data_IF_351144822948
#
_entry.id   IF_351144822948
#
_cell.length_a   1.000
_cell.length_b   1.000
_cell.length_c   1.000
_cell.angle_alpha   90.00
_cell.angle_beta   90.00
_cell.angle_gamma   90.00
#
_symmetry.space_group_name_H-M   'P 1'
#
loop_
_entity.id
_entity.type
_entity.pdbx_description
1 polymer ?
#
# COMPACT_ATOMS: atom_id res chain seq x y z
N UNK A 1 -19.99 31.95 -11.25
CA UNK A 1 -19.42 31.38 -9.92
C UNK A 1 -18.66 32.32 -9.47
N UNK A 2 -18.65 32.86 -8.02
CA UNK A 2 -17.64 33.65 -7.19
C UNK A 2 -16.27 32.67 -6.90
N UNK A 3 -15.39 33.67 -6.30
CA UNK A 3 -14.17 32.88 -6.37
C UNK A 3 -13.86 32.19 -5.13
N UNK A 4 -14.92 33.10 -4.23
CA UNK A 4 -15.24 32.65 -2.93
C UNK A 4 -15.71 30.81 -2.88
N UNK A 5 -16.61 30.54 -3.59
CA UNK A 5 -17.50 29.53 -4.12
C UNK A 5 -16.13 28.61 -4.59
N UNK A 6 -15.24 28.54 -5.45
CA UNK A 6 -13.96 27.87 -5.83
C UNK A 6 -13.22 27.18 -4.50
N UNK A 7 -13.04 28.83 -3.84
CA UNK A 7 -11.51 28.60 -2.91
C UNK A 7 -12.63 27.49 -1.70
N UNK A 8 -14.16 27.49 -1.85
CA UNK A 8 -14.66 26.51 -0.90
C UNK A 8 -14.36 24.87 -1.00
N UNK A 9 -15.07 25.47 -2.48
CA UNK A 9 -14.83 24.00 -3.22
C UNK A 9 -13.16 22.83 -3.28
N UNK A 10 -12.10 23.63 -3.47
CA UNK A 10 -10.49 23.56 -3.11
C UNK A 10 -10.62 23.45 -1.63
N UNK A 11 -10.61 23.73 -0.39
CA UNK A 11 -10.87 23.62 1.06
C UNK A 11 -11.37 22.42 1.22
N UNK A 12 -12.59 21.84 0.53
CA UNK A 12 -13.04 20.44 0.95
C UNK A 12 -11.90 19.45 0.37
N UNK A 13 -11.97 19.82 -0.92
CA UNK A 13 -11.09 18.16 -1.94
C UNK A 13 -9.32 18.18 -0.95
N UNK A 14 -8.71 19.15 -0.91
CA UNK A 14 -7.55 19.35 0.00
C UNK A 14 -7.43 18.79 1.67
N UNK A 15 -9.07 18.63 2.21
CA UNK A 15 -8.99 18.43 3.36
C UNK A 15 -8.98 17.07 3.48
N UNK A 16 -10.03 16.59 2.27
CA UNK A 16 -10.53 15.24 2.41
C UNK A 16 -8.77 14.04 1.46
N UNK A 17 -8.48 14.82 0.69
CA UNK A 17 -7.05 14.18 0.04
C UNK A 17 -6.14 14.15 1.07
N UNK A 18 -5.70 15.08 2.13
CA UNK A 18 -4.96 15.09 3.22
C UNK A 18 -4.99 14.07 3.98
N UNK A 19 -6.02 13.93 4.36
CA UNK A 19 -6.99 13.00 5.62
C UNK A 19 -6.67 11.67 4.83
N UNK A 20 -6.84 11.66 3.45
CA UNK A 20 -7.20 10.18 2.67
C UNK A 20 -5.60 9.51 2.66
N UNK A 21 -4.75 11.05 2.15
CA UNK A 21 -3.12 10.36 2.04
C UNK A 21 -3.04 9.56 3.46
N UNK A 22 -2.89 10.60 4.42
CA UNK A 22 -2.84 10.30 6.15
C UNK A 22 -3.15 9.07 6.63
N UNK A 23 -4.24 8.38 6.24
CA UNK A 23 -4.65 7.44 6.57
C UNK A 23 -4.10 6.33 5.85
N UNK A 24 -4.47 6.52 4.54
CA UNK A 24 -3.35 5.50 3.94
C UNK A 24 -1.95 4.67 4.73
N UNK A 25 -1.22 5.92 4.63
CA UNK A 25 0.26 5.97 4.70
C UNK A 25 0.16 5.16 6.49
N UNK A 26 -0.52 5.76 6.86
CA UNK A 26 -0.82 4.76 8.38
C UNK A 26 -1.09 3.53 8.20
N UNK A 27 -2.11 3.13 7.26
CA UNK A 27 -2.58 1.99 7.30
C UNK A 27 -1.69 0.92 6.73
N UNK A 28 -0.55 1.58 5.72
CA UNK A 28 0.63 1.15 5.32
C UNK A 28 1.69 0.44 6.08
N UNK A 29 2.28 1.84 6.72
CA UNK A 29 3.13 1.10 8.06
C UNK A 29 2.42 0.02 8.98
N UNK A 30 1.31 -0.27 9.00
CA UNK A 30 0.57 -1.49 9.71
C UNK A 30 0.78 -2.41 8.85
N UNK A 31 0.74 -2.69 7.51
CA UNK A 31 0.79 -3.85 6.65
C UNK A 31 1.97 -4.27 7.05
N UNK A 32 2.96 -3.43 7.07
CA UNK A 32 4.63 -4.00 6.53
C UNK A 32 5.11 -4.77 7.17
N UNK A 33 4.50 -5.47 7.85
CA UNK A 33 5.16 -6.92 8.11
C UNK A 33 6.14 -7.46 6.87
N UNK A 34 6.35 -7.41 5.89
CA UNK A 34 6.86 -8.23 4.68
C UNK A 34 7.98 -7.57 4.21
N UNK A 35 9.85 -7.95 4.27
CA UNK A 35 10.63 -7.26 3.82
C UNK A 35 10.56 -6.71 2.45
N UNK A 36 10.28 -5.49 2.71
CA UNK A 36 10.54 -4.87 0.84
C UNK A 36 9.35 -4.02 0.58
N UNK A 37 7.86 -4.38 1.38
CA UNK A 37 6.83 -3.52 1.43
C UNK A 37 6.62 -2.37 0.70
N UNK A 38 7.71 -1.46 1.75
CA UNK A 38 7.86 0.19 1.86
C UNK A 38 8.87 0.42 0.46
N UNK A 39 9.30 -0.66 -0.07
CA UNK A 39 10.38 -0.18 -1.54
C UNK A 39 9.32 -0.08 -2.75
N UNK A 40 7.68 0.16 -2.45
CA UNK A 40 6.74 0.62 -3.84
C UNK A 40 6.59 1.83 -3.46
N UNK A 41 6.45 2.13 -2.13
CA UNK A 41 6.15 3.51 -1.60
C UNK A 41 6.75 4.99 -2.01
N UNK A 42 6.77 4.96 -3.39
CA UNK A 42 7.45 6.26 -4.00
C UNK A 42 8.21 7.02 -3.34
N UNK A 43 8.71 8.26 -2.83
CA UNK A 43 10.22 8.98 -2.54
C UNK A 43 10.31 8.46 -1.58
N UNK A 44 9.88 7.50 -0.40
CA UNK A 44 10.57 6.44 0.42
C UNK A 44 11.62 5.91 -0.03
N UNK A 45 11.85 5.48 -1.25
CA UNK A 45 12.85 4.81 -2.36
C UNK A 45 14.35 6.11 -2.12
N UNK A 46 13.98 7.40 -1.72
CA UNK A 46 14.99 8.35 -1.75
C UNK A 46 15.55 8.22 -0.21
N UNK A 47 15.32 7.79 0.44
CA UNK A 47 15.78 7.56 1.92
C UNK A 47 15.93 6.22 2.85
N UNK A 48 17.47 6.12 3.35
CA UNK A 48 17.49 4.59 3.48
C UNK A 48 17.28 3.59 4.33
N UNK A 49 16.98 2.67 4.45
CA UNK A 49 15.78 1.85 5.11
C UNK A 49 15.27 2.17 6.12
N UNK A 50 16.16 2.18 6.94
CA UNK A 50 16.08 2.38 8.76
C UNK A 50 15.04 3.98 8.92
N UNK A 51 15.02 4.69 7.57
CA UNK A 51 14.52 5.84 7.95
C UNK A 51 12.80 5.96 6.96
N UNK A 52 12.55 5.65 6.36
CA UNK A 52 11.59 5.11 5.33
C UNK A 52 10.11 4.92 6.19
N UNK A 53 10.02 3.86 7.60
CA UNK A 53 9.16 4.06 8.10
C UNK A 53 8.48 5.42 8.82
N UNK A 54 9.92 6.04 9.72
CA UNK A 54 9.58 7.45 10.29
C UNK A 54 9.21 8.42 8.90
N UNK A 55 10.00 8.45 8.42
CA UNK A 55 9.18 9.36 7.51
C UNK A 55 8.04 9.27 7.11
N UNK A 56 7.21 7.99 6.53
CA UNK A 56 6.21 7.86 6.22
C UNK A 56 5.04 8.71 7.11
N UNK A 57 5.44 7.92 8.56
CA UNK A 57 4.78 8.48 9.76
C UNK A 57 4.32 9.83 9.60
N UNK A 58 5.55 10.60 9.70
CA UNK A 58 6.08 11.99 9.54
C UNK A 58 5.13 12.64 8.57
N UNK A 59 5.18 11.80 6.87
CA UNK A 59 4.27 12.74 6.55
C UNK A 59 3.36 12.51 6.51
N UNK A 60 2.51 11.34 7.18
CA UNK A 60 1.22 11.28 7.43
C UNK A 60 0.65 11.95 8.41
N UNK A 61 1.51 12.36 9.65
CA UNK A 61 1.25 13.46 10.38
C UNK A 61 1.14 14.68 10.02
N UNK A 62 2.13 15.33 9.49
CA UNK A 62 1.60 16.69 8.57
C UNK A 62 0.51 16.90 8.04
N UNK A 63 0.41 15.39 7.02
CA UNK A 63 -1.11 15.73 6.48
C UNK A 63 -2.32 15.98 7.12
N UNK A 64 -2.66 15.18 8.34
CA UNK A 64 -3.50 15.49 9.26
C UNK A 64 -3.60 16.60 10.08
N UNK A 65 -2.15 17.28 10.45
CA UNK A 65 -2.21 18.14 10.73
C UNK A 65 -2.67 19.60 9.94
N UNK A 66 -2.32 19.38 8.79
CA UNK A 66 -2.65 20.22 7.92
C UNK A 66 -4.23 20.38 7.45
N UNK A 67 -4.68 18.95 7.60
CA UNK A 67 -5.67 19.06 7.22
C UNK A 67 -6.86 20.00 8.50
N UNK A 68 -6.49 19.26 9.27
CA UNK A 68 -7.39 19.45 10.48
C UNK A 68 -7.20 21.35 10.74
N UNK A 69 -5.51 21.82 11.20
CA UNK A 69 -5.14 23.45 10.92
C UNK A 69 -6.53 24.08 9.44
N UNK A 70 -6.72 23.62 8.52
CA UNK A 70 -7.08 24.34 7.53
C UNK A 70 -8.71 23.98 8.02
N UNK A 71 -9.30 23.10 9.03
CA UNK A 71 -10.31 23.34 8.97
C UNK A 71 -10.64 23.79 10.24
N UNK A 72 -9.95 23.87 11.16
CA UNK A 72 -9.98 24.40 12.80
C UNK A 72 -9.38 25.80 12.60
N UNK A 73 -8.59 26.21 12.21
CA UNK A 73 -7.97 27.30 12.40
C UNK A 73 -8.02 28.45 10.94
N UNK A 74 -8.13 29.97 11.44
CA UNK A 74 -7.57 30.62 10.75
C UNK A 74 -6.35 31.13 10.05
N UNK A 75 -5.71 30.26 11.17
CA UNK A 75 -3.76 30.99 10.77
C UNK A 75 -3.88 30.42 9.47
N UNK A 76 -2.54 31.96 9.13
CA UNK A 76 -1.92 31.89 8.03
C UNK A 76 -1.27 30.48 7.85
N UNK A 77 -1.03 30.05 8.37
CA UNK A 77 -0.03 28.96 9.05
C UNK A 77 -0.08 27.70 8.09
N UNK A 78 -1.51 26.68 8.09
CA UNK A 78 -1.60 26.03 7.34
C UNK A 78 -1.96 25.97 6.08
N UNK A 79 -2.35 27.08 5.78
CA UNK A 79 -2.63 27.63 4.56
C UNK A 79 -1.24 27.86 3.48
N UNK A 80 -0.34 28.00 4.00
CA UNK A 80 1.05 28.35 4.07
C UNK A 80 1.96 27.18 3.58
N UNK A 81 1.34 26.28 4.71
CA UNK A 81 2.51 25.22 5.05
C UNK A 81 1.48 23.52 3.87
N UNK A 82 0.05 24.10 3.62
CA UNK A 82 -0.09 23.37 2.27
C UNK A 82 0.28 23.78 0.70
N UNK A 83 0.43 24.93 0.84
CA UNK A 83 1.17 25.75 -0.65
C UNK A 83 2.45 24.62 -0.25
N UNK A 84 3.58 24.78 0.55
CA UNK A 84 4.80 24.52 0.88
C UNK A 84 4.70 23.17 0.39
N UNK A 85 3.41 21.81 0.86
CA UNK A 85 3.38 20.74 1.00
C UNK A 85 3.20 19.89 -0.52
N UNK A 86 2.28 20.60 -1.41
CA UNK A 86 2.09 20.18 -2.55
C UNK A 86 3.19 20.84 -3.51
N UNK A 87 3.96 22.46 -3.20
CA UNK A 87 4.75 22.50 -3.88
C UNK A 87 6.16 21.16 -3.89
N UNK A 88 6.96 20.92 -2.56
CA UNK A 88 7.49 19.72 -2.47
C UNK A 88 7.34 18.80 -2.95
N UNK A 89 6.23 18.40 -2.60
CA UNK A 89 5.55 16.97 -3.62
C UNK A 89 5.46 17.16 -4.55
N UNK A 90 5.27 18.36 -5.80
CA UNK A 90 5.08 18.63 -7.22
C UNK A 90 6.97 18.15 -7.39
N UNK A 91 7.55 19.00 -7.21
CA UNK A 91 8.93 18.71 -7.11
C UNK A 91 9.73 17.44 -7.16
N UNK A 92 9.06 16.62 -6.20
CA UNK A 92 9.81 15.35 -6.00
C UNK A 92 9.27 14.89 -6.87
N UNK A 93 7.89 14.85 -6.87
CA UNK A 93 7.17 13.92 -8.47
C UNK A 93 8.04 14.30 -9.64
N UNK A 94 8.49 15.14 -9.93
CA UNK A 94 9.06 15.80 -11.14
C UNK A 94 10.36 15.12 -11.15
N UNK A 95 11.57 15.53 -10.42
CA UNK A 95 12.35 14.48 -9.95
C UNK A 95 12.55 12.98 -9.99
N UNK A 96 11.66 12.28 -9.82
CA UNK A 96 11.50 10.77 -9.47
C UNK A 96 11.21 10.45 -11.39
N UNK A 97 10.14 11.41 -11.55
CA UNK A 97 9.87 11.33 -13.22
C UNK A 97 11.47 11.17 -13.64
N UNK A 98 12.41 11.87 -13.50
CA UNK A 98 13.25 12.54 -13.96
C UNK A 98 14.72 11.15 -13.99
N UNK A 99 14.52 10.47 -12.70
CA UNK A 99 15.51 9.57 -12.21
C UNK A 99 15.38 8.16 -12.17
N UNK A 100 14.15 7.94 -11.75
CA UNK A 100 13.12 6.70 -11.50
C UNK A 100 11.98 6.51 -11.87
N UNK A 101 11.20 6.84 -13.54
CA UNK A 101 9.81 6.94 -13.58
C UNK A 101 9.11 5.82 -13.00
N UNK A 102 10.36 4.61 -12.60
CA UNK A 102 9.08 3.34 -12.74
C UNK A 102 8.74 2.65 -11.01
N UNK A 103 9.01 4.25 -9.55
CA UNK A 103 8.33 4.19 -8.49
C UNK A 103 7.17 4.51 -8.73
N UNK A 104 6.63 4.09 -7.62
CA UNK A 104 4.82 4.71 -7.50
C UNK A 104 5.03 6.32 -7.09
N UNK A 105 3.60 7.23 -7.01
CA UNK A 105 3.73 8.47 -6.60
C UNK A 105 4.24 8.61 -5.15
N UNK A 106 3.60 7.57 -4.24
CA UNK A 106 3.44 7.91 -3.01
C UNK A 106 2.75 8.10 -2.25
N UNK A 107 1.54 8.89 -2.77
CA UNK A 107 0.63 10.32 -2.04
C UNK A 107 -0.33 8.91 -1.35
N UNK A 108 -0.73 8.36 -1.87
CA UNK A 108 -1.62 7.75 -0.95
C UNK A 108 -1.20 6.05 0.13
N UNK A 109 0.02 6.55 0.23
CA UNK A 109 0.65 5.40 0.54
C UNK A 109 1.14 4.31 -0.43
N UNK A 110 0.70 2.54 -0.08
CA UNK A 110 0.67 1.21 -1.09
C UNK A 110 -0.51 1.56 -2.02
N UNK A 111 -1.81 2.11 -1.82
CA UNK A 111 -2.51 2.20 -3.06
C UNK A 111 -1.79 3.25 -4.34
N UNK A 112 -1.17 3.58 -3.97
CA UNK A 112 -0.68 4.46 -4.94
C UNK A 112 0.96 4.13 -5.74
N UNK A 113 0.66 2.90 -6.11
CA UNK A 113 2.02 1.85 -6.62
C UNK A 113 2.27 2.08 -8.43
N UNK A 114 1.23 2.80 -9.04
CA UNK A 114 1.22 3.26 -10.03
C UNK A 114 2.44 4.08 -10.58
N UNK A 115 3.44 4.00 -11.67
CA UNK A 115 4.30 4.25 -12.36
C UNK A 115 4.49 6.18 -12.23
N UNK A 116 5.27 6.96 -11.70
CA UNK A 116 5.15 8.50 -11.89
C UNK A 116 4.96 9.37 -13.01
N UNK A 117 3.53 9.29 -13.68
CA UNK A 117 2.99 9.90 -15.22
C UNK A 117 3.29 11.46 -15.07
N UNK A 118 3.06 11.97 -16.30
CA UNK A 118 2.71 13.50 -16.36
C UNK A 118 1.39 13.44 -15.49
N UNK A 119 0.43 12.79 -15.64
CA UNK A 119 -1.41 12.68 -15.09
C UNK A 119 -0.56 13.14 -13.54
N UNK A 120 0.00 12.27 -12.68
CA UNK A 120 0.27 12.23 -11.27
C UNK A 120 0.96 13.83 -11.17
N UNK A 121 1.56 14.13 -11.77
CA UNK A 121 2.60 15.52 -11.45
C UNK A 121 1.48 16.92 -12.17
N UNK A 122 0.95 16.47 -12.82
CA UNK A 122 -0.56 17.42 -13.06
C UNK A 122 -1.77 17.32 -12.17
N UNK A 123 -1.82 16.40 -11.53
CA UNK A 123 -2.48 15.89 -9.95
C UNK A 123 -1.96 17.31 -8.89
N UNK A 124 -0.97 16.95 -8.85
CA UNK A 124 0.25 17.94 -7.75
C UNK A 124 0.14 19.28 -7.93
N UNK A 125 0.27 19.68 -9.27
CA UNK A 125 0.00 21.01 -9.68
C UNK A 125 -0.86 21.51 -9.08
N UNK A 126 -2.07 20.74 -9.95
CA UNK A 126 -3.77 21.16 -9.43
C UNK A 126 -4.08 21.05 -7.85
N UNK A 127 -3.33 20.54 -7.09
CA UNK A 127 -3.58 20.32 -5.66
C UNK A 127 -2.67 21.90 -5.23
N UNK A 128 -1.61 22.22 -6.05
CA UNK A 128 -0.64 23.13 -5.17
C UNK A 128 -1.59 24.63 -5.51
N UNK A 129 -2.68 24.35 -6.92
CA UNK A 129 -3.12 25.69 -7.16
C UNK A 129 -4.34 26.14 -6.73
N UNK A 130 -5.00 25.01 -6.46
CA UNK A 130 -5.69 24.79 -5.21
C UNK A 130 -5.58 25.37 -3.55
N UNK A 131 -4.12 25.26 -3.34
CA UNK A 131 -3.95 25.41 -1.71
C UNK A 131 -3.67 27.09 -1.89
N UNK A 132 -3.10 27.42 -3.17
CA UNK A 132 -3.03 28.95 -3.37
C UNK A 132 -4.29 29.61 -3.26
N UNK A 133 -5.20 29.26 -3.89
CA UNK A 133 -6.28 29.55 -3.94
C UNK A 133 -7.31 29.99 -2.57
N UNK A 134 -7.01 28.61 -1.45
CA UNK A 134 -7.55 28.52 -0.22
C UNK A 134 -6.89 29.63 0.53
N UNK A 135 -5.43 29.84 0.14
CA UNK A 135 -4.56 30.83 1.16
C UNK A 135 -4.56 32.35 0.83
N UNK A 136 -5.04 32.32 -0.82
CA UNK A 136 -5.64 33.65 -1.09
C UNK A 136 -7.05 34.11 -0.67
N UNK A 137 -7.61 33.43 -0.76
CA UNK A 137 -8.94 33.62 -0.07
C UNK A 137 -9.77 33.30 1.66
N UNK A 138 -10.09 34.15 2.34
CA UNK A 138 -9.99 33.40 3.96
C UNK A 138 -11.05 32.25 3.94
N UNK A 139 -11.29 31.51 2.87
CA UNK A 139 -12.04 30.74 3.57
C UNK A 139 -11.94 29.70 4.59
N UNK A 140 -12.96 29.10 5.79
CA UNK A 140 -12.74 28.16 6.70
C UNK A 140 -13.80 27.31 6.43
N UNK A 141 -13.75 26.30 7.50
CA UNK A 141 -14.26 25.17 7.90
C UNK A 141 -15.82 25.67 8.10
N UNK A 142 -16.00 26.50 8.86
CA UNK A 142 -16.95 27.18 9.34
C UNK A 142 -18.13 27.62 8.03
N UNK A 143 -17.64 28.34 6.57
CA UNK A 143 -18.06 28.51 5.59
C UNK A 143 -18.79 27.06 4.79
N UNK A 144 -18.22 25.85 5.25
CA UNK A 144 -18.59 24.21 5.05
C UNK A 144 -20.29 24.12 5.54
N UNK A 145 -20.03 24.77 7.11
CA UNK A 145 -21.57 24.36 7.53
C UNK A 145 -22.35 25.55 6.89
N UNK A 146 -22.32 26.06 6.55
CA UNK A 146 -23.22 27.62 6.37
C UNK A 146 -24.44 27.30 4.67
N UNK A 147 -24.28 25.88 4.40
CA UNK A 147 -25.29 25.20 3.58
C UNK A 147 -24.75 24.98 1.94
N UNK A 148 -25.48 24.32 1.51
CA UNK A 148 -24.89 23.61 0.31
C UNK A 148 -25.42 24.44 -0.78
N UNK A 149 -25.11 24.93 -1.38
CA UNK A 149 -25.30 25.91 -3.08
C UNK A 149 -24.94 24.88 -4.02
N UNK A 150 -26.14 24.59 -4.68
CA UNK A 150 -25.96 24.34 -6.76
C UNK A 150 -24.82 24.35 -6.72
N UNK A 151 -24.03 26.19 -6.60
CA UNK A 151 -22.59 26.33 -7.48
C UNK A 151 -21.26 25.85 -7.07
N UNK A 152 -21.33 25.93 -5.41
CA UNK A 152 -20.48 24.57 -4.70
C UNK A 152 -20.13 22.99 -4.66
N UNK A 153 -21.69 22.99 -4.85
CA UNK A 153 -21.73 21.40 -5.76
C UNK A 153 -21.50 21.17 -6.83
N UNK A 154 -21.59 21.52 -8.01
CA UNK A 154 -20.96 21.76 -9.31
C UNK A 154 -19.32 22.38 -9.67
N UNK A 155 -19.05 23.17 -8.64
CA UNK A 155 -17.29 23.31 -7.91
C UNK A 155 -16.81 22.31 -7.91
N UNK A 156 -16.92 21.71 -6.81
CA UNK A 156 -16.87 20.24 -6.35
C UNK A 156 -17.11 19.31 -7.24
N UNK A 157 -17.76 18.71 -7.78
CA UNK A 157 -18.27 17.93 -8.65
C UNK A 157 -17.13 18.22 -9.97
N UNK A 158 -17.11 19.35 -10.47
CA UNK A 158 -15.40 19.84 -11.54
C UNK A 158 -14.34 19.62 -10.86
N UNK A 159 -14.14 19.78 -9.70
CA UNK A 159 -12.87 19.49 -8.97
C UNK A 159 -12.50 18.09 -8.88
N UNK A 160 -13.64 17.33 -7.90
CA UNK A 160 -13.60 15.72 -8.40
C UNK A 160 -13.08 15.04 -9.57
N UNK A 161 -13.59 15.57 -10.64
CA UNK A 161 -14.02 15.10 -12.36
C UNK A 161 -12.50 15.57 -12.55
N UNK A 162 -11.92 16.63 -12.32
CA UNK A 162 -10.19 16.89 -12.59
C UNK A 162 -9.37 16.30 -11.96
N UNK A 163 -9.53 15.89 -11.01
CA UNK A 163 -8.82 14.92 -10.23
C UNK A 163 -8.86 13.76 -10.44
N UNK A 164 -10.13 13.12 -10.70
CA UNK A 164 -10.22 11.78 -11.21
C UNK A 164 -9.43 11.52 -12.96
N UNK A 165 -9.73 12.49 -13.87
CA UNK A 165 -8.82 12.56 -15.07
C UNK A 165 -7.57 12.70 -14.65
N UNK A 166 -7.09 13.09 -13.72
CA UNK A 166 -5.37 13.18 -13.42
C UNK A 166 -4.87 12.20 -12.25
N UNK A 167 -5.71 11.35 -11.57
CA UNK A 167 -5.67 10.41 -10.93
C UNK A 167 -5.42 8.87 -11.66
N UNK A 168 -4.35 8.37 -12.03
CA UNK A 168 -4.01 7.13 -13.16
C UNK A 168 -4.84 6.01 -12.14
N UNK A 169 -4.03 6.35 -10.51
CA UNK A 169 -5.14 5.59 -9.68
C UNK A 169 -6.39 4.95 -9.96
N UNK A 170 -7.11 5.31 -10.18
CA UNK A 170 -8.43 5.04 -10.51
C UNK A 170 -8.63 3.98 -11.48
N UNK A 171 -8.17 4.31 -12.82
CA UNK A 171 -7.98 3.13 -13.54
C UNK A 171 -7.64 1.99 -12.62
N UNK A 172 -6.71 1.96 -12.38
CA UNK A 172 -6.43 0.52 -11.86
C UNK A 172 -6.93 -0.07 -10.28
N UNK A 173 -7.56 1.31 -9.95
CA UNK A 173 -8.57 0.63 -8.91
C UNK A 173 -9.94 0.33 -9.19
N UNK A 174 -10.57 0.52 -10.20
CA UNK A 174 -11.29 0.40 -10.94
C UNK A 174 -10.74 -1.38 -11.41
N UNK A 175 -9.67 -1.47 -12.45
CA UNK A 175 -9.06 -2.44 -12.99
C UNK A 175 -9.11 -3.70 -11.73
N UNK A 176 -8.66 -3.17 -10.17
CA UNK A 176 -8.27 -4.81 -9.25
C UNK A 176 -10.05 -4.41 -8.73
N UNK A 177 -10.96 -3.90 -8.79
CA UNK A 177 -12.22 -4.04 -8.58
C UNK A 177 -12.58 -5.18 -9.52
N UNK A 178 -13.13 -4.99 -10.94
CA UNK A 178 -13.64 -5.41 -12.02
C UNK A 178 -12.98 -6.98 -12.37
N UNK A 179 -11.05 -6.95 -12.23
CA UNK A 179 -10.66 -7.97 -11.98
C UNK A 179 -10.12 -8.30 -11.02
N UNK A 180 -10.77 -9.36 -10.54
CA UNK A 180 -9.94 -9.55 -8.96
C UNK A 180 -8.52 -9.98 -8.74
N UNK A 181 -7.71 -9.03 -8.79
CA UNK A 181 -5.73 -9.63 -8.53
C UNK A 181 -5.78 -11.55 -8.80
N UNK A 182 -4.76 -11.81 -9.44
CA UNK A 182 -4.69 -13.36 -8.95
C UNK A 182 -3.42 -13.55 -8.18
N UNK A 183 -4.11 -14.40 -7.65
CA UNK A 183 -3.10 -15.26 -6.33
C UNK A 183 -1.97 -14.62 -6.27
N UNK A 184 -1.01 -14.68 -7.09
CA UNK A 184 -0.29 -14.18 -7.28
C UNK A 184 0.49 -12.49 -7.20
N UNK A 185 -0.76 -12.02 -7.00
CA UNK A 185 -0.45 -10.07 -7.12
C UNK A 185 -0.98 -10.05 -5.68
N UNK A 186 -1.48 -10.51 -5.22
CA UNK A 186 -2.05 -10.54 -4.07
C UNK A 186 -1.42 -9.94 -2.75
N UNK A 187 -1.29 -8.61 -2.00
CA UNK A 187 -0.08 -9.04 -0.29
C UNK A 187 -0.79 -9.65 0.05
N UNK A 188 -0.32 -11.18 0.93
CA UNK A 188 -1.13 -11.62 2.17
C UNK A 188 -0.04 -11.66 3.18
N UNK A 189 -0.12 -11.35 4.23
CA UNK A 189 0.77 -10.96 5.07
C UNK A 189 1.09 -12.62 5.64
N UNK A 190 2.79 -12.64 5.94
CA UNK A 190 3.41 -13.86 6.48
C UNK A 190 2.76 -14.40 7.29
N UNK A 191 2.44 -13.92 8.24
CA UNK A 191 1.70 -14.36 9.81
C UNK A 191 0.33 -15.40 9.35
N UNK A 192 -0.27 -14.87 8.01
CA UNK A 192 -1.74 -15.47 7.70
C UNK A 192 -1.59 -17.21 7.32
N UNK A 193 -0.35 -16.57 6.62
CA UNK A 193 0.02 -18.19 5.85
C UNK A 193 0.59 -19.42 7.21
N UNK A 194 1.37 -18.59 7.97
CA UNK A 194 2.13 -19.39 8.89
C UNK A 194 0.55 -19.97 9.88
N UNK A 195 -0.27 -19.07 9.86
CA UNK A 195 -1.16 -19.29 11.40
C UNK A 195 -1.56 -20.34 10.51
N UNK A 196 -2.39 -19.99 8.78
CA UNK A 196 -2.58 -21.40 8.44
C UNK A 196 -2.60 -22.67 8.37
N UNK A 197 -0.91 -22.70 8.05
CA UNK A 197 0.18 -23.64 8.19
C UNK A 197 0.11 -24.25 9.53
N UNK A 198 0.53 -23.82 10.71
CA UNK A 198 0.42 -24.23 11.90
C UNK A 198 -0.77 -24.88 12.25
N UNK A 199 -1.90 -24.76 11.69
CA UNK A 199 -3.72 -24.97 12.06
C UNK A 199 -3.59 -26.29 10.84
N UNK A 200 -2.72 -26.57 10.12
CA UNK A 200 -2.93 -28.09 8.88
C UNK A 200 -2.85 -28.86 9.55
N UNK A 201 -3.47 -30.21 8.95
CA UNK A 201 -2.98 -31.13 9.31
C UNK A 201 -1.84 -31.86 8.89
N UNK A 202 -0.71 -31.37 8.00
CA UNK A 202 0.67 -31.49 7.54
C UNK A 202 1.42 -30.77 8.62
N UNK A 203 1.35 -29.94 9.25
CA UNK A 203 2.23 -29.28 10.39
C UNK A 203 1.99 -30.36 11.41
N UNK A 204 0.48 -30.64 11.49
CA UNK A 204 0.94 -31.94 13.16
C UNK A 204 1.49 -32.85 12.61
N UNK A 205 1.47 -33.58 11.67
CA UNK A 205 2.36 -34.60 11.48
C UNK A 205 3.57 -34.83 11.23
N UNK A 206 4.00 -33.19 11.13
CA UNK A 206 5.72 -33.25 10.68
C UNK A 206 6.21 -32.62 11.80
N UNK A 207 5.52 -31.84 12.53
CA UNK A 207 5.92 -31.40 14.09
C UNK A 207 6.82 -31.89 14.58
N UNK A 208 7.48 -33.16 15.05
CA UNK A 208 8.00 -34.34 14.88
C UNK A 208 9.28 -34.44 14.55
N UNK A 209 9.23 -34.15 13.37
CA UNK A 209 10.40 -34.03 12.65
C UNK A 209 11.10 -32.70 12.76
N UNK A 210 10.85 -31.59 13.43
CA UNK A 210 11.57 -30.21 13.36
C UNK A 210 12.38 -30.06 14.93
N UNK A 211 13.14 -30.00 14.64
CA UNK A 211 14.63 -29.03 15.27
C UNK A 211 13.85 -27.85 15.93
N UNK A 212 13.41 -26.77 15.29
CA UNK A 212 12.92 -25.48 15.39
C UNK A 212 11.78 -25.37 15.46
N UNK A 213 11.17 -24.73 15.66
CA UNK A 213 9.37 -24.02 15.53
C UNK A 213 9.58 -22.76 14.91
N UNK A 214 10.41 -22.23 14.49
CA UNK A 214 10.82 -21.10 13.73
C UNK A 214 11.04 -21.55 12.17
N UNK A 215 10.31 -20.85 11.13
CA UNK A 215 11.24 -21.20 10.04
C UNK A 215 12.76 -20.53 9.65
N UNK A 216 13.28 -21.64 8.84
CA UNK A 216 15.12 -20.82 8.37
C UNK A 216 14.82 -19.65 7.92
N UNK A 217 14.07 -20.30 6.55
CA UNK A 217 13.66 -19.64 5.23
C UNK A 217 11.99 -19.44 4.96
N UNK A 218 12.08 -18.46 4.68
CA UNK A 218 10.23 -18.03 3.34
C UNK A 218 10.38 -17.33 2.33
N UNK A 219 9.94 -18.10 1.90
CA UNK A 219 9.29 -17.29 -0.02
C UNK A 219 8.17 -17.05 -0.30
N UNK A 220 8.42 -16.64 -1.68
CA UNK A 220 7.06 -16.91 -2.22
C UNK A 220 7.46 -17.05 -3.48
N UNK A 221 5.91 -18.12 -4.33
CA UNK A 221 6.66 -18.44 -5.81
C UNK A 221 4.89 -18.50 -6.34
N UNK A 222 4.59 -17.47 -7.08
CA UNK A 222 3.73 -17.33 -7.56
C UNK A 222 2.21 -17.56 -6.54
N UNK A 223 1.34 -18.69 -6.10
CA UNK A 223 0.46 -18.29 -5.32
C UNK A 223 1.01 -19.41 -4.16
N UNK A 224 1.70 -19.98 -3.83
CA UNK A 224 2.68 -20.63 -3.17
C UNK A 224 3.23 -20.03 -2.03
N UNK A 225 3.26 -20.07 -0.84
CA UNK A 225 4.48 -19.63 -0.12
C UNK A 225 5.16 -20.65 0.88
N UNK A 226 6.42 -20.71 0.88
CA UNK A 226 7.32 -21.65 1.26
C UNK A 226 7.81 -21.47 2.54
N UNK A 227 7.61 -22.62 3.36
CA UNK A 227 8.78 -22.07 4.94
C UNK A 227 9.38 -23.58 5.29
N UNK A 228 10.65 -23.07 5.21
CA UNK A 228 11.58 -24.28 5.48
C UNK A 228 11.89 -24.61 6.69
N UNK A 229 12.11 -25.66 7.82
CA UNK A 229 12.39 -25.73 8.90
C UNK A 229 13.83 -26.76 8.81
N UNK A 230 14.60 -26.46 9.72
CA UNK A 230 15.28 -27.56 10.35
C UNK A 230 15.12 -28.44 10.75
N UNK A 231 15.30 -29.84 10.51
CA UNK A 231 14.99 -31.14 10.80
C UNK A 231 15.45 -32.30 10.79
N UNK A 232 15.43 -33.48 11.32
CA UNK A 232 15.96 -34.57 11.57
C UNK A 232 15.14 -35.86 11.00
N UNK A 233 15.21 -36.84 10.20
CA UNK A 233 14.58 -38.00 10.00
C UNK A 233 14.40 -38.89 11.44
N UNK A 234 13.72 -39.86 10.82
CA UNK A 234 13.14 -41.21 12.54
C UNK A 234 14.99 -41.69 12.23
N UNK A 235 15.67 -41.93 11.36
CA UNK A 235 16.90 -42.16 11.32
C UNK A 235 18.38 -41.28 12.12
N UNK A 236 17.63 -39.93 12.23
CA UNK A 236 18.54 -39.38 12.79
C UNK A 236 19.39 -38.24 12.23
N UNK A 237 19.08 -38.37 11.06
CA UNK A 237 19.99 -37.60 9.84
C UNK A 237 19.75 -36.21 9.47
N UNK A 238 20.50 -35.58 9.48
CA UNK A 238 19.41 -33.87 8.92
C UNK A 238 19.05 -33.62 7.89
N UNK A 239 17.93 -32.87 7.94
CA UNK A 239 16.23 -33.02 6.34
C UNK A 239 16.20 -31.56 7.11
N UNK A 240 15.41 -31.10 5.88
CA UNK A 240 15.27 -29.80 5.44
C UNK A 240 13.66 -30.27 5.48
N UNK A 241 12.66 -29.89 5.96
CA UNK A 241 11.16 -30.13 6.51
C UNK A 241 10.57 -28.67 5.30
N UNK A 242 10.28 -28.69 4.34
CA UNK A 242 9.57 -27.70 3.51
C UNK A 242 8.27 -27.78 3.37
N UNK A 243 7.13 -26.77 4.06
CA UNK A 243 6.06 -26.40 3.82
C UNK A 243 5.92 -25.38 2.44
N UNK A 244 5.02 -26.12 1.75
CA UNK A 244 4.08 -25.00 0.70
C UNK A 244 2.77 -25.05 0.93
N UNK A 245 2.07 -23.56 1.10
CA UNK A 245 0.86 -23.00 1.14
C UNK A 245 0.49 -22.57 0.53
N UNK A 246 -0.68 -22.88 -0.39
CA UNK A 246 -1.43 -22.23 -1.10
C UNK A 246 -2.15 -20.97 -1.01
N UNK A 247 -2.01 -19.49 -1.56
CA UNK A 247 -1.93 -18.35 -0.94
C UNK A 247 -3.79 -18.50 -1.26
N UNK A 248 -4.57 -19.10 -2.29
CA UNK A 248 -6.44 -18.85 -2.51
C UNK A 248 -6.90 -19.90 -1.40
N UNK A 249 -8.40 -19.42 -1.33
CA UNK A 249 -9.29 -20.10 -0.59
C UNK A 249 -9.60 -20.19 0.46
N UNK A 250 -10.20 -20.65 1.17
CA UNK A 250 -10.83 -20.98 2.55
C UNK A 250 -10.42 -21.97 3.17
N UNK A 251 -10.09 -23.22 2.49
CA UNK A 251 -9.10 -24.14 3.06
C UNK A 251 -8.01 -24.48 2.30
N UNK A 252 -6.93 -23.77 2.71
CA UNK A 252 -5.78 -23.94 1.37
C UNK A 252 -5.20 -24.66 1.42
N UNK A 253 -4.58 -25.52 0.35
CA UNK A 253 -3.88 -26.64 0.30
C UNK A 253 -2.58 -26.16 0.86
N UNK A 254 -2.07 -27.28 1.94
CA UNK A 254 -0.93 -27.65 2.40
C UNK A 254 0.18 -28.75 1.70
N UNK A 255 0.99 -28.43 1.40
CA UNK A 255 2.14 -29.83 1.41
C UNK A 255 3.48 -30.00 2.00
N UNK A 256 4.12 -30.87 1.92
CA UNK A 256 5.52 -31.12 3.07
C UNK A 256 6.05 -31.94 1.70
N UNK A 257 7.23 -31.23 1.96
CA UNK A 257 8.15 -32.32 1.50
C UNK A 257 9.60 -32.35 2.63
N UNK A 258 10.05 -33.37 2.72
CA UNK A 258 11.21 -34.12 3.24
C UNK A 258 12.50 -33.81 2.68
N UNK A 259 13.48 -33.21 2.66
CA UNK A 259 14.57 -33.14 1.97
C UNK A 259 15.67 -33.51 2.52
N UNK A 260 17.20 -34.49 2.83
CA UNK A 260 17.70 -34.94 2.97
C UNK A 260 19.44 -34.01 2.60
N UNK A 261 20.15 -34.34 3.62
CA UNK A 261 21.27 -33.88 3.56
C UNK A 261 21.90 -34.38 2.49
N UNK A 262 21.83 -35.84 1.96
CA UNK A 262 22.45 -36.68 0.72
C UNK A 262 21.31 -36.44 0.01
N UNK A 263 21.63 -35.09 -1.10
CA UNK A 263 20.72 -34.66 -2.02
C UNK A 263 20.12 -36.22 -3.52
N UNK A 264 19.86 -37.07 -3.22
CA UNK A 264 19.72 -38.22 -4.08
C UNK A 264 19.14 -39.28 -3.93
N UNK A 265 17.88 -39.75 -4.83
CA UNK A 265 17.05 -40.99 -4.42
C UNK A 265 16.37 -41.42 -3.25
N UNK A 266 15.66 -40.59 -2.39
CA UNK A 266 14.87 -41.07 -1.31
C UNK A 266 13.13 -40.41 -2.23
N UNK A 267 12.39 -41.21 -3.31
CA UNK A 267 11.41 -41.11 -3.24
C UNK A 267 10.54 -39.86 -3.18
N UNK A 268 10.40 -39.17 -4.41
CA UNK A 268 9.46 -37.88 -3.89
C UNK A 268 8.24 -38.94 -3.64
N UNK A 269 7.49 -38.56 -2.98
CA UNK A 269 6.46 -39.36 -2.54
C UNK A 269 5.42 -38.46 -3.05
N UNK A 270 5.09 -38.63 -4.64
CA UNK A 270 3.90 -38.20 -5.56
C UNK A 270 2.55 -37.60 -4.73
N UNK A 271 2.46 -36.28 -4.67
CA UNK A 271 1.32 -35.71 -4.78
C UNK A 271 0.89 -34.80 -5.03
N UNK A 272 1.21 -34.70 -6.75
CA UNK A 272 0.81 -33.92 -7.52
C UNK A 272 0.04 -34.70 -8.51
N UNK A 273 -1.34 -34.32 -7.54
CA UNK A 273 -2.42 -34.46 -8.50
C UNK A 273 -2.97 -33.37 -8.94
N UNK A 274 -2.89 -33.24 -10.36
CA UNK A 274 -3.60 -31.81 -11.53
C UNK A 274 -5.04 -32.49 -11.21
N UNK A 275 -5.47 -31.83 -10.47
CA UNK A 275 -7.14 -32.01 -10.62
C UNK A 275 -7.47 -30.78 -11.54
N UNK A 276 -7.31 -30.61 -12.72
CA UNK A 276 -7.89 -29.53 -13.88
C UNK A 276 -9.14 -30.15 -13.58
N UNK A 277 -10.12 -29.41 -12.45
CA UNK A 277 -11.46 -29.26 -12.37
C UNK A 277 -12.00 -27.80 -13.02
N UNK A 278 -12.70 -28.28 -14.49
CA UNK A 278 -13.30 -27.54 -14.99
C UNK A 278 -13.92 -26.19 -14.06
#
# INVERSE_FOLDING_TARGET
>A
MEVATLATAALVLLVLLLVLGGVAKIASVGADAEPGGLTRLGPAVLVPERWRKPVLIFCAAVEIVLAAGLIFTRSPLPRWGTIVFFSVSTYVLWELRRRRPDVGCGCFGEASGSPVGLRSIGRAVVLTGMAVSVALVPVSGADLLSGLSWNLAIALAAGVVLLSLLSPELEEAIARVRYRAPCEQRPIPTARSLSRLRSSSEWRSHTALLVSVEPEDTWRELCWRFFVYPGRTATGAEAEVVFAVYLSGRRPAVRVAVVGAEGNDGTLHKSMGVSAAR
#
